data_IF_156629983893
#
_entry.id   IF_156629983893
#
_cell.length_a   1.000
_cell.length_b   1.000
_cell.length_c   1.000
_cell.angle_alpha   90.00
_cell.angle_beta   90.00
_cell.angle_gamma   90.00
#
_symmetry.space_group_name_H-M   'P 1'
#
loop_
_entity.id
_entity.type
_entity.pdbx_description
1 polymer ?
#
# COMPACT_ATOMS: atom_id res chain seq x y z
N UNK A 1 -10.77 27.75 4.70
CA UNK A 1 -12.48 27.22 5.58
C UNK A 1 -13.29 26.60 4.41
N UNK A 2 -13.52 25.20 4.76
CA UNK A 2 -14.57 25.18 3.77
C UNK A 2 -14.51 24.94 2.18
N UNK A 3 -13.43 25.37 1.91
CA UNK A 3 -12.66 25.44 0.54
C UNK A 3 -13.06 24.27 -0.06
N UNK A 4 -13.25 23.91 -1.18
CA UNK A 4 -12.82 23.01 -2.50
C UNK A 4 -11.94 21.65 -2.33
N UNK A 5 -12.08 21.00 -2.24
CA UNK A 5 -11.42 20.05 -2.35
C UNK A 5 -9.82 19.60 -3.60
N UNK A 6 -8.84 20.04 -3.60
CA UNK A 6 -7.83 19.90 -4.82
C UNK A 6 -8.69 18.29 -5.66
N UNK A 7 -8.25 18.87 -7.18
CA UNK A 7 -8.97 17.68 -7.99
C UNK A 7 -7.76 16.73 -7.61
N UNK A 8 -8.01 16.19 -7.91
CA UNK A 8 -7.24 14.41 -7.52
C UNK A 8 -6.61 14.24 -9.31
N UNK A 9 -5.39 13.77 -9.10
CA UNK A 9 -4.66 13.93 -10.74
C UNK A 9 -4.50 11.97 -10.26
N UNK A 10 -4.78 11.16 -11.39
CA UNK A 10 -4.58 10.23 -11.99
C UNK A 10 -3.55 9.83 -12.73
N UNK A 11 -2.34 9.09 -12.63
CA UNK A 11 -1.10 9.05 -13.20
C UNK A 11 -1.13 7.45 -13.48
N UNK A 12 -1.42 6.77 -14.87
CA UNK A 12 -1.59 5.50 -15.58
C UNK A 12 -0.41 5.67 -16.53
N UNK A 13 0.04 4.17 -17.43
CA UNK A 13 0.79 3.78 -18.04
C UNK A 13 -0.53 3.92 -19.29
N UNK A 14 0.46 3.67 -20.48
CA UNK A 14 -0.54 3.48 -21.87
C UNK A 14 -0.96 1.57 -21.44
N UNK A 15 -1.92 1.21 -22.40
CA UNK A 15 -2.30 0.18 -22.61
C UNK A 15 -1.56 -1.48 -22.87
N UNK A 16 -0.62 -1.03 -23.27
CA UNK A 16 0.78 -2.15 -23.56
C UNK A 16 1.47 -2.50 -22.47
N UNK A 17 1.58 -1.54 -21.48
CA UNK A 17 2.87 -1.22 -20.58
C UNK A 17 1.63 -2.15 -19.50
N UNK A 18 0.44 -1.76 -19.08
CA UNK A 18 -0.87 -2.11 -18.33
C UNK A 18 -0.88 -3.71 -18.88
N UNK A 19 -1.22 -4.34 -20.05
CA UNK A 19 -0.66 -5.68 -20.36
C UNK A 19 0.49 -6.21 -19.76
N UNK A 20 1.94 -6.18 -19.98
CA UNK A 20 3.18 -6.57 -19.48
C UNK A 20 3.21 -6.17 -17.49
N UNK A 21 2.04 -5.45 -17.25
CA UNK A 21 2.48 -5.46 -15.46
C UNK A 21 1.70 -6.50 -15.20
N UNK A 22 0.55 -6.90 -15.75
CA UNK A 22 -0.55 -8.08 -15.74
C UNK A 22 0.22 -9.37 -15.75
N UNK A 23 0.82 -9.60 -16.89
CA UNK A 23 1.04 -10.70 -16.98
C UNK A 23 2.93 -11.09 -16.56
N UNK A 24 3.33 -9.82 -15.53
CA UNK A 24 4.16 -10.40 -14.47
C UNK A 24 4.15 -10.44 -13.04
N UNK A 25 3.00 -9.48 -12.73
CA UNK A 25 2.59 -9.26 -11.55
C UNK A 25 0.73 -9.43 -10.99
N UNK A 26 0.35 -9.57 -12.24
CA UNK A 26 -1.03 -9.94 -11.59
C UNK A 26 -1.66 -11.51 -10.44
N UNK A 27 -0.78 -12.31 -10.44
CA UNK A 27 -0.55 -13.23 -9.85
C UNK A 27 -0.15 -13.00 -8.28
N UNK A 28 0.47 -12.16 -8.15
CA UNK A 28 1.74 -11.61 -6.58
C UNK A 28 1.20 -10.97 -5.93
N UNK A 29 0.35 -9.51 -7.17
CA UNK A 29 -0.82 -8.89 -6.43
C UNK A 29 -2.00 -9.47 -5.86
N UNK A 30 -2.46 -10.31 -6.61
CA UNK A 30 -3.34 -10.99 -5.99
C UNK A 30 -3.42 -11.92 -4.79
N UNK A 31 -2.09 -12.41 -4.46
CA UNK A 31 -1.89 -12.64 -3.22
C UNK A 31 -1.08 -12.90 -2.32
N UNK A 32 -0.17 -11.88 -2.70
CA UNK A 32 1.10 -11.60 -1.88
C UNK A 32 0.61 -10.99 -0.17
N UNK A 33 -0.03 -9.89 -0.86
CA UNK A 33 -0.97 -9.18 0.53
C UNK A 33 -1.58 -10.22 1.94
N UNK A 34 -2.42 -11.22 1.23
CA UNK A 34 -2.94 -11.91 2.21
C UNK A 34 -1.56 -13.03 2.80
N UNK A 35 -0.75 -12.86 2.29
CA UNK A 35 0.34 -14.19 2.61
C UNK A 35 1.77 -13.36 3.65
N UNK A 36 2.15 -12.30 3.15
CA UNK A 36 2.22 -11.65 4.16
C UNK A 36 2.15 -11.19 5.67
N UNK A 37 0.26 -10.17 4.72
CA UNK A 37 -0.40 -9.59 6.24
C UNK A 37 -1.12 -10.58 7.06
N UNK A 38 -1.68 -11.43 6.61
CA UNK A 38 -2.36 -12.70 6.86
C UNK A 38 -4.01 -11.37 7.46
N UNK A 39 -4.39 -12.10 8.61
CA UNK A 39 -5.73 -11.07 9.03
C UNK A 39 -5.48 -9.30 9.02
N UNK A 40 -4.29 -8.92 8.97
CA UNK A 40 -4.08 -7.45 8.76
C UNK A 40 -4.37 -6.80 8.01
N UNK A 41 -4.89 -7.78 6.73
CA UNK A 41 -5.52 -7.47 4.86
C UNK A 41 -7.05 -7.28 5.18
N UNK A 42 -7.08 -5.73 5.35
CA UNK A 42 -8.34 -5.52 5.16
C UNK A 42 -9.67 -5.88 3.98
N UNK A 43 -8.69 -5.71 2.78
CA UNK A 43 -9.41 -5.84 1.74
C UNK A 43 -9.91 -7.45 1.35
N UNK A 44 -9.73 -8.08 2.64
CA UNK A 44 -10.05 -10.05 2.40
C UNK A 44 -11.67 -9.56 2.68
N UNK A 45 -12.04 -8.66 3.25
CA UNK A 45 -12.89 -8.83 4.21
C UNK A 45 -14.42 -7.84 3.22
N UNK A 46 -15.64 -8.39 3.55
CA UNK A 46 -16.64 -7.94 3.34
C UNK A 46 -16.72 -7.04 4.70
N UNK A 47 -17.92 -5.44 4.35
CA UNK A 47 -18.05 -4.32 5.37
C UNK A 47 -18.13 -5.40 6.89
N UNK A 48 -19.27 -6.39 6.40
CA UNK A 48 -19.60 -7.03 7.88
C UNK A 48 -18.83 -7.91 8.52
N UNK A 49 -17.86 -8.77 7.80
CA UNK A 49 -16.24 -9.36 8.30
C UNK A 49 -15.44 -8.62 8.83
N UNK A 50 -15.06 -7.10 8.30
CA UNK A 50 -14.57 -6.06 8.75
C UNK A 50 -15.13 -5.64 10.53
N UNK A 51 -16.01 -5.65 10.42
CA UNK A 51 -16.52 -4.83 11.69
C UNK A 51 -16.04 -6.00 12.72
N UNK A 52 -16.56 -7.49 12.44
CA UNK A 52 -16.70 -8.28 13.15
C UNK A 52 -14.86 -8.96 13.37
N UNK A 53 -14.09 -8.48 12.71
CA UNK A 53 -12.54 -8.45 12.84
C UNK A 53 -11.86 -7.47 14.08
N UNK A 54 -12.86 -5.54 13.82
CA UNK A 54 -12.02 -4.93 14.82
C UNK A 54 -13.03 -5.37 16.24
N UNK A 55 -14.22 -5.53 15.99
CA UNK A 55 -14.98 -6.12 17.19
C UNK A 55 -14.16 -7.04 18.24
N UNK A 56 -13.95 -7.96 17.84
CA UNK A 56 -12.87 -9.45 17.82
C UNK A 56 -11.17 -9.20 18.33
N UNK A 57 -10.75 -8.04 17.64
CA UNK A 57 -10.03 -7.37 17.83
C UNK A 57 -10.19 -6.52 19.17
N UNK A 58 -10.52 -5.69 19.53
CA UNK A 58 -10.83 -5.49 20.35
C UNK A 58 -11.23 -6.19 22.14
N UNK A 59 -12.08 -6.96 22.14
CA UNK A 59 -12.29 -8.49 23.01
C UNK A 59 -10.54 -8.89 23.43
N UNK A 60 -10.06 -8.64 22.64
CA UNK A 60 -9.30 -9.35 22.89
C UNK A 60 -8.33 -8.91 23.53
N UNK A 61 -8.41 -7.21 23.90
CA UNK A 61 -7.64 -6.55 24.65
C UNK A 61 -8.24 -6.53 26.45
N UNK A 62 -7.02 -6.04 27.14
CA UNK A 62 -7.65 -6.10 28.55
C UNK A 62 -8.16 -4.77 28.90
N UNK A 63 -7.43 -3.61 27.93
CA UNK A 63 -7.83 -2.23 28.25
C UNK A 63 -7.78 -2.07 27.06
N UNK A 64 -8.62 -2.20 25.91
CA UNK A 64 -8.05 -1.73 24.98
C UNK A 64 -8.44 0.19 24.57
N UNK A 65 -7.42 0.15 23.57
CA UNK A 65 -7.41 1.35 22.58
C UNK A 65 -7.64 1.33 21.25
N UNK A 66 -8.37 2.36 20.60
CA UNK A 66 -7.97 2.16 18.94
C UNK A 66 -8.13 3.68 18.26
N UNK A 67 -7.07 3.30 17.22
CA UNK A 67 -7.17 4.82 16.33
C UNK A 67 -7.00 4.28 14.79
N UNK A 68 -7.60 5.45 14.24
CA UNK A 68 -7.42 5.32 12.90
C UNK A 68 -6.48 6.41 12.37
N UNK A 69 -5.34 6.04 11.50
CA UNK A 69 -4.65 6.83 11.08
C UNK A 69 -4.78 7.30 9.27
N UNK A 70 -4.64 8.45 8.95
CA UNK A 70 -4.94 9.14 7.83
C UNK A 70 -3.51 9.83 7.02
N UNK A 71 -3.06 9.57 6.13
CA UNK A 71 -1.99 10.22 5.96
C UNK A 71 -1.94 10.99 4.68
N UNK A 72 -1.90 12.36 4.52
CA UNK A 72 -1.95 13.31 4.04
C UNK A 72 -1.35 12.86 2.52
N UNK A 73 -1.82 12.88 1.46
CA UNK A 73 -1.23 12.58 -0.37
C UNK A 73 -0.25 11.28 -0.43
N UNK A 74 -0.86 9.97 0.68
CA UNK A 74 0.06 8.84 0.55
C UNK A 74 0.91 8.42 -0.17
N UNK A 75 0.26 8.58 -1.54
CA UNK A 75 0.93 8.86 -2.96
C UNK A 75 2.57 9.20 -3.25
N UNK A 76 2.19 10.67 -2.49
CA UNK A 76 3.54 11.01 -2.45
C UNK A 76 4.47 10.87 -1.63
N UNK A 77 4.45 10.57 -0.51
CA UNK A 77 4.66 10.35 0.46
C UNK A 77 5.87 8.98 0.02
N UNK A 78 5.11 8.03 -0.75
CA UNK A 78 6.00 6.86 -1.11
C UNK A 78 7.49 7.41 -2.09
N UNK A 79 8.32 6.70 -0.98
CA UNK A 79 9.56 7.17 -1.96
C UNK A 79 10.26 6.19 -2.90
N UNK A 80 11.58 6.30 -3.31
CA UNK A 80 12.09 5.52 -4.41
C UNK A 80 12.86 4.28 -3.12
N UNK A 81 12.96 4.15 -2.21
CA UNK A 81 13.57 3.06 -1.15
C UNK A 81 11.97 2.31 -0.75
N UNK A 82 11.10 3.38 -0.62
CA UNK A 82 9.69 2.25 -0.12
C UNK A 82 9.40 1.15 -1.35
N UNK A 83 9.53 1.70 -2.76
CA UNK A 83 8.88 1.10 -3.81
C UNK A 83 10.37 -0.03 -4.29
N UNK A 84 11.65 0.10 -4.22
CA UNK A 84 12.52 -0.93 -4.05
C UNK A 84 12.67 -2.00 -2.90
N UNK A 85 12.31 -1.43 -1.67
CA UNK A 85 11.80 -2.60 -0.54
C UNK A 85 10.20 -3.07 -1.13
N UNK A 86 9.34 -2.55 -2.11
CA UNK A 86 8.54 -3.33 -2.10
C UNK A 86 8.71 -4.18 -3.68
N UNK A 87 9.71 -4.04 -4.23
CA UNK A 87 10.30 -4.95 -5.26
C UNK A 87 10.92 -6.22 -4.62
N UNK A 88 11.62 -5.68 -4.03
CA UNK A 88 12.66 -7.03 -3.07
C UNK A 88 10.95 -8.00 -2.08
N UNK A 89 10.37 -7.45 -2.07
CA UNK A 89 9.09 -8.20 -1.29
C UNK A 89 8.52 -9.39 -2.60
N UNK A 90 8.64 -8.65 -3.52
CA UNK A 90 8.00 -9.60 -5.07
C UNK A 90 8.80 -10.75 -5.49
N UNK A 91 9.88 -9.85 -5.26
CA UNK A 91 10.94 -11.22 -5.60
C UNK A 91 11.22 -12.54 -4.80
N UNK A 92 10.42 -12.20 -3.71
CA UNK A 92 10.76 -13.28 -2.72
C UNK A 92 9.66 -14.44 -2.93
N UNK A 93 8.99 -14.05 -3.98
CA UNK A 93 8.01 -15.32 -4.35
C UNK A 93 8.19 -16.03 -5.60
N UNK A 94 7.84 -17.31 -5.97
CA UNK A 94 8.15 -17.87 -6.98
C UNK A 94 7.76 -17.61 -7.80
N UNK A 95 8.79 -17.21 -8.88
CA UNK A 95 8.47 -16.36 -10.15
C UNK A 95 9.36 -17.20 -10.94
N UNK A 96 9.02 -17.13 -12.77
CA UNK A 96 9.44 -17.34 -13.31
C UNK A 96 10.89 -16.41 -13.64
N UNK A 97 12.14 -16.91 -14.36
CA UNK A 97 12.98 -16.02 -14.69
C UNK A 97 12.81 -14.58 -15.60
N UNK A 98 11.49 -14.66 -16.77
CA UNK A 98 11.30 -13.93 -17.35
C UNK A 98 10.25 -12.52 -16.37
N UNK A 99 9.30 -13.39 -15.41
CA UNK A 99 8.57 -12.60 -14.52
C UNK A 99 9.68 -11.52 -13.73
N UNK A 100 10.83 -11.79 -13.39
CA UNK A 100 11.95 -11.19 -12.34
C UNK A 100 12.65 -10.28 -13.09
N UNK A 101 12.64 -10.44 -14.48
CA UNK A 101 12.98 -9.32 -15.31
C UNK A 101 12.41 -8.22 -15.23
N UNK A 102 10.90 -8.47 -15.67
CA UNK A 102 10.11 -7.88 -16.02
C UNK A 102 9.56 -6.80 -14.97
N UNK A 103 9.79 -7.82 -13.92
CA UNK A 103 9.37 -6.78 -12.32
C UNK A 103 10.58 -5.58 -12.43
N UNK A 104 11.38 -6.28 -12.47
CA UNK A 104 12.31 -5.00 -12.50
C UNK A 104 12.62 -3.81 -13.31
N UNK A 105 12.54 -4.39 -14.42
CA UNK A 105 12.25 -3.46 -15.48
C UNK A 105 11.03 -2.36 -14.87
N UNK A 106 9.62 -3.01 -14.71
CA UNK A 106 8.85 -2.20 -14.39
C UNK A 106 8.91 -1.33 -13.50
N UNK A 107 9.98 -2.18 -11.89
CA UNK A 107 10.31 -0.86 -11.41
C UNK A 107 11.77 0.24 -11.73
N UNK A 108 12.07 -0.19 -12.50
CA UNK A 108 13.43 1.06 -12.82
C UNK A 108 12.14 2.01 -13.66
N UNK A 109 11.40 1.66 -14.63
CA UNK A 109 11.01 2.32 -15.56
C UNK A 109 9.88 3.16 -15.38
N UNK A 110 9.07 2.80 -14.63
CA UNK A 110 7.67 2.74 -14.20
C UNK A 110 7.12 3.11 -12.71
N UNK A 111 7.88 2.23 -11.89
CA UNK A 111 7.38 2.36 -10.83
C UNK A 111 7.72 3.46 -9.49
N UNK A 112 9.22 3.79 -9.65
CA UNK A 112 10.44 4.62 -9.16
C UNK A 112 9.86 6.04 -9.23
N UNK A 113 9.50 5.86 -10.60
CA UNK A 113 9.20 7.47 -11.35
C UNK A 113 8.94 7.71 -12.90
N UNK A 114 8.80 8.73 -13.10
CA UNK A 114 8.55 8.55 -15.07
C UNK A 114 8.00 9.97 -15.28
N UNK A 115 7.62 10.24 -16.53
CA UNK A 115 7.62 11.68 -16.97
C UNK A 115 5.64 11.34 -17.07
N UNK A 116 5.75 12.85 -16.57
CA UNK A 116 4.53 12.80 -16.75
C UNK A 116 3.37 13.55 -17.79
N UNK A 117 2.47 13.34 -18.96
CA UNK A 117 1.89 13.70 -20.07
C UNK A 117 0.51 13.96 -19.79
N UNK A 118 -0.07 14.93 -20.13
CA UNK A 118 -1.13 15.20 -20.56
C UNK A 118 -2.10 14.24 -21.76
N UNK A 119 -3.41 14.11 -21.99
CA UNK A 119 -4.37 13.68 -22.67
C UNK A 119 -3.49 14.30 -24.56
N UNK A 120 -3.05 15.03 -24.72
CA UNK A 120 -2.43 15.73 -25.69
C UNK A 120 -1.22 15.29 -25.75
N UNK A 121 -0.42 14.41 -24.72
CA UNK A 121 1.03 14.06 -25.15
C UNK A 121 1.73 15.26 -24.88
N UNK A 122 1.73 16.53 -24.15
CA UNK A 122 2.11 17.78 -23.59
C UNK A 122 3.05 17.13 -22.57
N UNK A 123 4.21 17.41 -22.15
CA UNK A 123 5.01 17.11 -20.74
C UNK A 123 4.50 18.15 -19.80
N UNK A 124 4.30 17.29 -18.98
CA UNK A 124 3.62 18.02 -17.88
C UNK A 124 5.28 18.35 -16.51
N UNK A 125 5.59 17.15 -16.81
CA UNK A 125 6.82 17.11 -15.53
C UNK A 125 7.13 15.60 -15.08
N UNK A 126 7.90 15.59 -13.89
CA UNK A 126 8.54 14.42 -13.54
C UNK A 126 7.98 13.60 -12.13
N UNK A 127 7.52 12.49 -12.17
CA UNK A 127 6.88 11.90 -10.79
C UNK A 127 8.40 11.41 -10.46
N UNK A 128 8.34 11.58 -8.99
CA UNK A 128 9.24 10.54 -8.62
C UNK A 128 8.65 10.02 -7.08
N UNK A 129 7.26 9.28 -6.86
CA UNK A 129 6.88 8.84 -6.16
C UNK A 129 6.01 7.98 -6.50
N UNK A 130 5.09 7.50 -5.86
CA UNK A 130 4.02 6.65 -6.25
C UNK A 130 3.23 7.03 -7.64
N UNK A 131 3.07 6.21 -8.77
CA UNK A 131 1.79 6.50 -9.77
C UNK A 131 0.74 5.86 -9.18
N UNK A 132 -0.57 6.87 -9.33
CA UNK A 132 -1.79 6.45 -8.79
C UNK A 132 -2.61 5.03 -9.33
N UNK A 133 -2.43 4.84 -10.37
CA UNK A 133 -3.10 3.91 -11.39
C UNK A 133 -2.43 3.07 -12.19
N UNK A 134 -1.41 2.65 -11.32
CA UNK A 134 -0.48 1.76 -12.30
C UNK A 134 -0.68 0.10 -11.11
N UNK A 135 -0.28 -1.27 -11.84
CA UNK A 135 -1.27 -2.34 -11.11
C UNK A 135 -0.86 -2.46 -9.67
N UNK A 136 -0.04 -1.71 -9.45
CA UNK A 136 0.56 -2.13 -7.78
C UNK A 136 0.65 -1.28 -6.94
N UNK A 137 -0.27 -0.17 -6.90
CA UNK A 137 -0.64 0.75 -6.54
C UNK A 137 -1.38 0.13 -5.12
N UNK A 138 -2.18 -0.52 -5.26
CA UNK A 138 -3.23 -1.03 -4.40
C UNK A 138 -2.08 -1.60 -2.94
N UNK A 139 -1.72 -3.01 -3.90
CA UNK A 139 -0.88 -4.05 -2.83
C UNK A 139 -0.22 -3.27 -2.56
N UNK A 140 1.02 -2.13 -3.23
CA UNK A 140 2.25 -1.90 -2.69
C UNK A 140 2.32 -0.33 -1.62
N UNK A 141 0.88 0.06 -1.59
CA UNK A 141 0.35 1.01 -1.01
C UNK A 141 -0.12 0.15 0.69
N UNK A 142 -0.69 -1.05 0.42
CA UNK A 142 -0.70 -1.48 1.58
C UNK A 142 0.00 -2.45 2.23
N UNK A 143 1.55 -2.87 1.69
CA UNK A 143 2.00 -3.48 1.93
C UNK A 143 3.36 -2.20 3.33
N UNK A 144 3.27 -1.33 2.32
CA UNK A 144 4.18 0.37 2.72
C UNK A 144 3.49 0.24 4.05
N UNK A 145 2.23 0.99 4.10
CA UNK A 145 1.50 1.35 5.04
C UNK A 145 1.58 0.39 6.30
N UNK A 146 1.51 -1.56 5.83
CA UNK A 146 1.37 -1.66 7.13
C UNK A 146 2.85 -1.97 7.71
N UNK A 147 3.75 -1.98 7.17
CA UNK A 147 5.41 -2.09 7.33
C UNK A 147 5.66 -1.07 8.32
N UNK A 148 5.12 0.54 7.66
CA UNK A 148 5.62 1.77 8.62
C UNK A 148 4.78 1.58 10.08
N UNK A 149 3.63 1.14 9.84
CA UNK A 149 2.66 1.38 10.95
C UNK A 149 3.49 0.46 11.82
N UNK A 150 3.68 -0.81 11.56
CA UNK A 150 4.27 -2.09 12.40
C UNK A 150 6.13 -1.48 13.05
N UNK A 151 6.59 -0.67 12.31
CA UNK A 151 7.85 0.60 12.97
C UNK A 151 7.46 1.35 13.62
N UNK A 152 6.12 2.04 13.52
CA UNK A 152 5.84 3.22 14.29
C UNK A 152 5.10 2.58 15.77
N UNK A 153 4.41 1.75 15.53
CA UNK A 153 3.96 1.08 16.94
C UNK A 153 4.80 0.77 17.52
N UNK A 154 5.84 0.06 17.15
CA UNK A 154 7.11 -0.51 17.94
C UNK A 154 8.10 0.38 18.63
N UNK A 155 8.20 2.20 17.75
CA UNK A 155 9.00 3.18 18.38
C UNK A 155 8.40 3.63 19.36
N UNK A 156 7.11 3.61 19.26
CA UNK A 156 5.97 4.30 20.11
C UNK A 156 5.65 3.60 21.33
N UNK A 157 6.14 2.51 21.46
CA UNK A 157 6.16 1.24 22.24
C UNK A 157 4.58 0.60 22.75
N UNK A 158 3.61 1.10 21.51
CA UNK A 158 2.36 0.18 21.81
C UNK A 158 2.42 -1.30 22.05
N UNK A 159 1.71 -1.43 22.65
CA UNK A 159 1.76 -3.49 23.30
C UNK A 159 0.42 -3.92 22.55
N UNK A 160 0.51 -5.05 21.82
CA UNK A 160 -0.16 -5.83 21.63
C UNK A 160 -1.26 -5.66 20.52
N UNK A 161 -0.82 -4.59 19.44
CA UNK A 161 -1.28 -4.26 18.29
C UNK A 161 -2.08 -5.29 17.54
N UNK A 162 -3.20 -4.47 16.96
CA UNK A 162 -3.61 -5.50 16.02
C UNK A 162 -3.90 -4.32 14.99
N UNK A 163 -3.15 -4.81 13.95
CA UNK A 163 -3.62 -3.35 12.54
C UNK A 163 -4.70 -3.98 11.47
N UNK A 164 -5.42 -3.25 11.16
CA UNK A 164 -6.35 -3.39 9.61
C UNK A 164 -5.77 -2.18 8.78
N UNK A 165 -5.30 -2.51 7.22
CA UNK A 165 -4.88 -2.10 6.43
C UNK A 165 -5.52 -2.21 5.38
N UNK A 166 -5.93 -0.84 4.34
CA UNK A 166 -6.66 -1.15 3.49
C UNK A 166 -6.14 0.00 2.55
N UNK A 167 -5.28 -0.58 1.76
CA UNK A 167 -4.00 0.85 0.74
C UNK A 167 -3.46 1.75 1.85
N UNK A 168 -4.09 3.19 1.64
CA UNK A 168 -3.63 4.10 2.70
C UNK A 168 -4.55 3.84 3.80
N UNK A 169 -5.24 3.56 4.06
CA UNK A 169 -6.02 3.58 5.29
C UNK A 169 -5.83 2.38 6.30
N UNK A 170 -6.00 2.81 7.52
CA UNK A 170 -4.74 2.27 8.53
C UNK A 170 -5.86 1.95 10.19
N UNK A 171 -6.29 1.38 10.50
CA UNK A 171 -7.32 1.34 11.94
C UNK A 171 -6.04 0.04 12.86
N UNK A 172 -5.62 0.73 14.15
CA UNK A 172 -4.83 0.12 15.41
C UNK A 172 -5.53 0.00 16.76
N UNK A 173 -5.36 -1.56 16.81
CA UNK A 173 -6.23 -1.30 17.85
C UNK A 173 -5.27 -2.23 19.16
N UNK A 174 -4.76 -1.48 20.19
CA UNK A 174 -3.70 -1.90 21.05
C UNK A 174 -4.56 -2.05 22.43
N UNK A 175 -3.63 -2.23 23.36
CA UNK A 175 -3.39 -2.33 24.69
C UNK A 175 -2.81 -0.56 25.26
N UNK A 176 -4.32 0.04 26.15
CA UNK A 176 -4.42 1.39 26.61
C UNK A 176 -2.76 1.81 27.18
N UNK A 177 -2.20 0.22 28.10
CA UNK A 177 -0.87 0.72 28.30
C UNK A 177 0.17 0.82 27.73
N UNK A 178 1.01 1.77 27.71
CA UNK A 178 2.01 1.99 27.07
C UNK A 178 1.37 3.83 26.07
N UNK A 179 0.54 3.78 26.12
CA UNK A 179 -0.25 5.02 25.48
C UNK A 179 -0.56 6.29 26.07
N UNK A 180 0.43 6.84 25.55
CA UNK A 180 0.86 8.12 26.45
C UNK A 180 -0.28 9.61 25.86
#
# INVERSE_FOLDING_TARGET
>A
KGGRKPARLIVFPDLGVRVCEKMALYDVVSKLPLAVMGSSYGFQYSPGQRVEFLVQAWKSKKTPMGFSYDTRCFDSTVTESDIRTEEAIYQCCDLDPQARVAIKSLTERLYVGGPLTNSRGENCGYRRCRASGVLTTSCGNTLTCYIKAQAACRAAGLQDCTMLVCGDDLVVICESAGVQ
#
